data_IF_579323343014
#
_entry.id   IF_579323343014
#
_cell.length_a   1.000
_cell.length_b   1.000
_cell.length_c   1.000
_cell.angle_alpha   90.00
_cell.angle_beta   90.00
_cell.angle_gamma   90.00
#
_symmetry.space_group_name_H-M   'P 1'
#
loop_
_entity.id
_entity.type
_entity.pdbx_description
1 polymer ?
#
# COMPACT_ATOMS: atom_id res chain seq x y z
N UNK A 1 14.75 -9.38 2.67
CA UNK A 1 13.58 -9.15 3.52
C UNK A 1 14.01 -7.27 3.46
N UNK A 2 12.93 -6.39 2.63
CA UNK A 2 12.83 -5.38 2.09
C UNK A 2 12.05 -4.35 3.17
N UNK A 3 13.54 -3.46 3.43
CA UNK A 3 12.62 -2.62 4.59
C UNK A 3 11.36 -1.78 4.42
N UNK A 4 11.52 -1.49 2.60
CA UNK A 4 10.24 -1.18 1.91
C UNK A 4 9.28 -2.04 2.11
N UNK A 5 8.95 -3.40 1.66
CA UNK A 5 7.81 -3.82 2.47
C UNK A 5 7.31 -3.91 3.78
N UNK A 6 8.33 -3.49 4.74
CA UNK A 6 7.55 -3.28 6.21
C UNK A 6 7.18 -2.01 6.47
N UNK A 7 7.80 -1.10 5.82
CA UNK A 7 7.01 0.22 5.67
C UNK A 7 5.76 0.37 5.18
N UNK A 8 5.81 0.07 4.09
CA UNK A 8 4.29 -0.40 3.18
C UNK A 8 3.17 -1.12 4.31
N UNK A 9 3.47 -2.20 4.77
CA UNK A 9 2.77 -2.60 5.84
C UNK A 9 2.03 -1.61 6.76
N UNK A 10 3.59 -1.15 7.35
CA UNK A 10 3.28 -0.39 8.35
C UNK A 10 2.19 0.77 8.36
N UNK A 11 2.21 1.10 7.34
CA UNK A 11 1.57 2.46 6.91
C UNK A 11 -0.29 1.95 6.38
N UNK A 12 -0.32 0.69 6.33
CA UNK A 12 -1.78 -0.08 6.12
C UNK A 12 -2.13 -0.12 7.13
N UNK A 13 -1.83 -0.72 8.20
CA UNK A 13 -2.06 -1.15 8.70
C UNK A 13 -2.33 0.36 10.02
N UNK A 14 -1.56 1.36 9.86
CA UNK A 14 -1.74 2.77 10.84
C UNK A 14 -3.40 3.49 9.81
N UNK A 15 -3.51 3.38 8.90
CA UNK A 15 -4.47 3.71 8.24
C UNK A 15 -5.54 3.31 8.07
N UNK A 16 -5.58 1.72 7.74
CA UNK A 16 -6.88 0.72 8.13
C UNK A 16 -7.29 0.53 9.52
N UNK A 17 -6.59 0.54 10.70
CA UNK A 17 -6.71 0.00 11.54
C UNK A 17 -6.46 -1.64 11.77
N UNK A 18 -5.95 -2.30 10.48
CA UNK A 18 -6.22 -3.82 10.66
C UNK A 18 -4.76 -4.45 11.31
N UNK A 19 -4.88 -5.84 11.86
CA UNK A 19 -4.22 -6.49 12.44
C UNK A 19 -2.77 -6.71 11.35
N UNK A 20 -1.72 -6.97 11.77
CA UNK A 20 0.01 -7.04 11.04
C UNK A 20 -0.43 -8.22 9.99
N UNK A 21 -1.19 -9.03 11.01
CA UNK A 21 -1.09 -10.64 10.73
C UNK A 21 -2.69 -10.91 9.13
N UNK A 22 -3.05 -9.71 9.07
CA UNK A 22 -3.43 -9.51 7.70
C UNK A 22 -3.18 -8.96 6.56
N UNK A 23 -1.82 -8.29 6.92
CA UNK A 23 -1.46 -7.38 5.65
C UNK A 23 -0.63 -8.45 5.45
N UNK A 24 -0.58 -9.24 4.18
CA UNK A 24 0.70 -9.97 3.74
C UNK A 24 0.55 -9.88 2.43
N UNK A 25 1.56 -10.19 1.72
CA UNK A 25 1.60 -9.67 0.37
C UNK A 25 0.81 -10.05 -0.64
N UNK A 26 -0.30 -11.03 -0.87
CA UNK A 26 -1.17 -11.38 -1.46
C UNK A 26 -2.57 -10.82 -1.12
N UNK A 27 -2.91 -10.13 -0.15
CA UNK A 27 -3.37 -9.18 0.70
C UNK A 27 -4.39 -8.35 0.02
N UNK A 28 -5.48 -8.32 -0.61
CA UNK A 28 -6.39 -6.84 -1.33
C UNK A 28 -6.73 -6.12 -0.64
N UNK A 29 -6.28 -4.67 -1.06
CA UNK A 29 -6.73 -3.48 0.16
C UNK A 29 -8.37 -3.65 0.21
N UNK A 30 -8.88 -3.96 -0.76
CA UNK A 30 -10.50 -4.17 -0.73
C UNK A 30 -11.17 -4.97 -0.05
N UNK A 31 -10.63 -6.20 -0.74
CA UNK A 31 -10.98 -7.37 -0.38
C UNK A 31 -10.78 -7.97 0.76
N UNK A 32 -9.70 -8.02 1.18
CA UNK A 32 -9.31 -8.45 2.31
C UNK A 32 -9.27 -7.67 3.55
N UNK A 33 -8.69 -6.42 2.96
CA UNK A 33 -8.31 -5.33 4.11
C UNK A 33 -9.48 -4.07 4.85
N UNK A 34 -10.71 -4.39 3.84
CA UNK A 34 -11.85 -3.63 3.27
C UNK A 34 -11.47 -2.33 3.49
N UNK A 35 -10.70 -1.73 2.53
CA UNK A 35 -10.43 0.07 2.11
C UNK A 35 -11.49 -0.27 1.42
N UNK A 36 -11.59 1.39 1.11
CA UNK A 36 -12.77 1.47 0.60
C UNK A 36 -11.74 2.69 -0.64
N UNK A 37 -12.66 3.28 -1.57
CA UNK A 37 -11.82 4.15 -2.89
C UNK A 37 -11.85 4.69 -1.72
N UNK A 38 -12.05 5.88 -0.82
CA UNK A 38 -11.59 7.04 -0.15
C UNK A 38 -9.48 6.50 0.51
N UNK A 39 -10.35 5.16 1.28
CA UNK A 39 -8.99 4.72 1.86
C UNK A 39 -7.90 4.22 1.18
N UNK A 40 -7.76 4.24 -0.12
CA UNK A 40 -6.67 3.71 -1.26
C UNK A 40 -6.57 4.83 -1.62
N UNK A 41 -7.10 5.68 -2.20
CA UNK A 41 -6.36 7.16 -2.20
C UNK A 41 -5.77 7.70 -0.95
N UNK A 42 -6.15 7.67 -0.05
CA UNK A 42 -5.22 7.64 1.29
C UNK A 42 -4.24 7.22 1.30
N UNK A 43 -3.95 5.61 1.24
CA UNK A 43 -3.03 5.21 1.17
C UNK A 43 -1.85 5.39 0.02
N UNK A 44 -2.40 5.59 -1.39
CA UNK A 44 -1.57 6.16 -2.21
C UNK A 44 -0.80 7.42 -1.99
N UNK A 45 -1.04 8.58 -1.34
CA UNK A 45 -1.32 9.58 -0.78
C UNK A 45 0.37 9.36 0.22
N UNK A 46 -0.18 8.41 1.35
CA UNK A 46 1.17 8.08 2.68
C UNK A 46 2.09 7.52 1.87
N UNK A 47 2.13 6.68 0.72
CA UNK A 47 3.54 6.18 0.08
C UNK A 47 3.78 6.85 -0.31
N UNK A 48 3.42 7.92 -0.93
CA UNK A 48 4.11 9.23 -1.55
C UNK A 48 5.17 9.77 -0.60
N UNK A 49 4.30 10.39 0.58
CA UNK A 49 4.86 10.82 1.78
C UNK A 49 6.25 9.95 2.00
N UNK A 50 6.16 8.47 2.41
CA UNK A 50 6.97 8.04 3.06
C UNK A 50 7.92 7.83 2.15
N UNK A 51 7.90 7.34 0.87
CA UNK A 51 8.76 7.20 0.33
C UNK A 51 9.32 8.55 -0.74
N UNK A 52 8.73 9.66 -0.65
CA UNK A 52 9.33 10.34 -1.69
C UNK A 52 8.94 10.55 -3.22
N UNK A 53 8.20 9.58 -3.71
CA UNK A 53 7.97 9.20 -4.82
C UNK A 53 6.85 9.48 -5.26
N UNK A 54 6.54 9.85 -7.02
CA UNK A 54 5.05 10.08 -7.41
C UNK A 54 4.57 8.96 -8.03
N UNK A 55 3.01 8.49 -7.39
CA UNK A 55 2.20 7.53 -8.03
C UNK A 55 1.10 8.20 -8.56
N UNK A 56 1.55 7.65 -10.04
CA UNK A 56 0.38 8.70 -11.10
C UNK A 56 -0.99 7.67 -10.78
N UNK A 57 -2.18 8.20 -10.57
CA UNK A 57 -3.67 7.98 -10.85
C UNK A 57 -3.62 6.67 -11.40
N UNK A 58 -3.18 6.41 -12.37
CA UNK A 58 -3.48 5.17 -13.85
C UNK A 58 -2.46 4.19 -12.98
N UNK A 59 -1.48 4.33 -11.89
CA UNK A 59 -0.92 3.63 -11.35
C UNK A 59 -1.48 2.99 -10.24
N UNK A 60 -1.93 4.07 -9.60
CA UNK A 60 -2.42 3.76 -8.43
C UNK A 60 -3.66 2.78 -8.65
N UNK A 61 -4.15 3.02 -9.67
CA UNK A 61 -5.60 1.71 -9.72
C UNK A 61 -5.30 0.46 -10.12
N UNK A 62 -4.16 0.23 -10.14
CA UNK A 62 -3.45 -1.14 -10.57
C UNK A 62 -2.76 -1.29 -9.43
N UNK A 63 -2.47 -0.80 -8.36
CA UNK A 63 -2.65 -0.92 -7.28
C UNK A 63 -3.64 -2.03 -5.89
N UNK A 64 -3.68 -3.23 -6.70
CA UNK A 64 -4.43 -3.68 -6.15
C UNK A 64 -4.28 -4.72 -4.29
N UNK A 65 -3.17 -4.90 -4.26
CA UNK A 65 -2.30 -6.07 -3.27
C UNK A 65 -1.55 -5.47 -2.82
N UNK A 66 -1.13 -5.44 -1.43
CA UNK A 66 0.10 -4.80 -0.60
C UNK A 66 1.43 -5.29 -1.63
N UNK A 67 1.46 -6.41 -2.70
CA UNK A 67 2.44 -6.74 -3.16
C UNK A 67 3.01 -5.94 -4.38
N UNK A 68 1.18 -5.23 -4.83
CA UNK A 68 1.37 -4.42 -5.83
C UNK A 68 2.58 -2.95 -5.64
N UNK A 69 1.68 -2.79 -4.32
CA UNK A 69 2.53 -1.72 -3.89
C UNK A 69 4.04 -1.71 -3.64
N UNK A 70 4.47 -2.61 -3.11
CA UNK A 70 5.71 -2.89 -2.77
C UNK A 70 6.44 -3.12 -4.19
N UNK A 71 5.94 -3.61 -4.92
CA UNK A 71 6.97 -3.78 -6.02
C UNK A 71 6.82 -2.47 -6.66
N UNK A 72 5.79 -1.74 -7.19
CA UNK A 72 5.56 -0.52 -7.49
C UNK A 72 6.96 0.43 -7.07
N UNK A 73 6.49 0.62 -5.65
CA UNK A 73 7.74 1.13 -4.86
C UNK A 73 9.09 1.55 -5.10
N UNK A 74 9.53 -0.40 -5.18
CA UNK A 74 10.91 -0.71 -5.46
C UNK A 74 11.08 -0.16 -7.00
N UNK A 75 10.57 -0.21 -7.75
CA UNK A 75 10.71 0.06 -9.33
C UNK A 75 11.12 1.45 -9.13
N UNK A 76 10.75 2.29 -8.23
CA UNK A 76 10.84 3.97 -8.16
C UNK A 76 12.24 4.43 -7.62
N UNK A 77 12.53 3.64 -6.74
CA UNK A 77 13.61 3.29 -5.72
C UNK A 77 14.95 3.16 -6.21
#
# INVERSE_FOLDING_TARGET
MSDIAERVKKIVIEHLGVEDEKVVDSASFVDDLGADSLDTVELVMAFEEEFKCEIPDDIAEKIITVKDAVNFIEEKL
#
